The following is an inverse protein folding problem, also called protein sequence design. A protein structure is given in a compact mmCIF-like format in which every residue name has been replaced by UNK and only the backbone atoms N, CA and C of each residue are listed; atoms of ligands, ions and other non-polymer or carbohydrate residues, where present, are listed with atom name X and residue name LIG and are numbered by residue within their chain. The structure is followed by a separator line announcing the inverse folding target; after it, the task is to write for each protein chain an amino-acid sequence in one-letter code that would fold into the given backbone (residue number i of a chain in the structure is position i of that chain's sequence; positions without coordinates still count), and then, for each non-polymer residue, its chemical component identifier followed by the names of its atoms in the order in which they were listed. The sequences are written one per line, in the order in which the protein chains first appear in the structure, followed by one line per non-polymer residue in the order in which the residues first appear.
data_IF_090467638738
#
_entry.id   IF_090467638738
#
_cell.length_a   1.000
_cell.length_b   1.000
_cell.length_c   1.000
_cell.angle_alpha   90.00
_cell.angle_beta   90.00
_cell.angle_gamma   90.00
#
_symmetry.space_group_name_H-M   'P 1'
#
loop_
_entity.id
_entity.type
_entity.pdbx_description
1 polymer ?
#
# COMPACT_ATOMS: atom_id res chain seq x y z
N UNK A 1 -9.15 -18.70 19.71
CA UNK A 1 -10.66 -18.36 19.92
C UNK A 1 -11.16 -17.74 18.89
N UNK A 2 -9.74 -17.09 17.95
CA UNK A 2 -10.74 -16.37 16.83
C UNK A 2 -10.74 -16.70 15.65
N UNK A 3 -10.60 -17.88 15.50
CA UNK A 3 -10.31 -18.46 14.28
C UNK A 3 -11.74 -18.91 13.74
N UNK A 4 -12.48 -19.52 14.26
CA UNK A 4 -13.78 -19.58 13.84
C UNK A 4 -14.48 -18.56 13.44
N UNK A 5 -14.70 -17.54 13.54
CA UNK A 5 -15.29 -16.51 13.51
C UNK A 5 -14.22 -15.84 12.05
N UNK A 6 -13.29 -16.26 11.99
CA UNK A 6 -12.88 -15.92 10.62
C UNK A 6 -12.91 -16.92 9.25
N UNK A 7 -13.06 -17.72 9.49
CA UNK A 7 -13.44 -18.49 8.70
C UNK A 7 -14.96 -18.67 8.04
N UNK A 8 -15.60 -18.68 9.09
CA UNK A 8 -16.88 -18.38 9.19
C UNK A 8 -17.35 -17.41 7.76
N UNK A 9 -16.41 -15.98 8.00
CA UNK A 9 -16.77 -14.50 7.19
C UNK A 9 -15.87 -14.96 6.12
N UNK A 10 -14.88 -15.92 5.99
CA UNK A 10 -14.28 -16.09 4.99
C UNK A 10 -15.86 -16.98 3.77
N UNK A 11 -16.34 -17.60 4.42
CA UNK A 11 -17.17 -18.47 3.63
C UNK A 11 -18.54 -18.02 3.51
N UNK A 12 -19.31 -16.74 4.19
CA UNK A 12 -19.77 -15.71 3.91
C UNK A 12 -19.34 -14.94 2.71
N UNK A 13 -18.42 -14.42 2.65
CA UNK A 13 -17.72 -13.34 1.19
C UNK A 13 -17.83 -14.65 -0.12
N UNK A 14 -17.25 -15.66 0.13
CA UNK A 14 -17.57 -16.72 -0.92
C UNK A 14 -19.04 -16.78 -1.79
N UNK A 15 -19.76 -17.17 -0.47
CA UNK A 15 -20.92 -17.33 -0.89
C UNK A 15 -21.98 -16.26 -1.54
N UNK A 16 -21.46 -14.86 -1.27
CA UNK A 16 -22.04 -13.47 -1.71
C UNK A 16 -21.38 -13.33 -3.00
N UNK A 17 -20.26 -13.49 -3.22
CA UNK A 17 -19.96 -13.24 -4.03
C UNK A 17 -20.46 -14.75 -5.25
N UNK A 18 -20.98 -15.63 -5.17
CA UNK A 18 -21.30 -16.71 -6.28
C UNK A 18 -22.68 -16.51 -6.57
N UNK A 19 -23.19 -15.70 -5.42
CA UNK A 19 -25.32 -14.98 -5.38
C UNK A 19 -25.08 -13.98 -6.12
N UNK A 20 -23.87 -13.27 -6.02
CA UNK A 20 -23.70 -11.99 -7.09
C UNK A 20 -23.10 -12.47 -8.97
N UNK A 21 -22.66 -13.37 -9.06
CA UNK A 21 -22.80 -13.94 -10.04
C UNK A 21 -23.73 -14.15 -11.22
N UNK A 22 -25.07 -15.67 -10.22
CA UNK A 22 -25.76 -15.68 -10.29
C UNK A 22 -26.99 -14.77 -10.70
N UNK A 23 -26.85 -13.40 -10.24
CA UNK A 23 -28.12 -12.46 -10.17
C UNK A 23 -27.61 -11.49 -11.18
N UNK A 24 -25.91 -11.25 -11.27
CA UNK A 24 -26.13 -9.57 -12.09
C UNK A 24 -25.28 -10.05 -13.45
N UNK A 25 -25.58 -11.48 -14.13
CA UNK A 25 -24.06 -12.05 -14.86
C UNK A 25 -23.27 -11.83 -14.88
N UNK A 26 -22.35 -11.36 -13.90
CA UNK A 26 -21.02 -10.78 -14.10
C UNK A 26 -19.93 -11.46 -13.40
N UNK A 27 -18.66 -11.68 -13.90
CA UNK A 27 -17.62 -12.57 -13.37
C UNK A 27 -17.08 -12.10 -12.42
N UNK A 28 -17.61 -12.08 -11.13
CA UNK A 28 -16.61 -11.77 -9.90
C UNK A 28 -15.34 -12.62 -9.68
N UNK A 29 -14.34 -11.65 -9.49
CA UNK A 29 -13.01 -12.18 -9.51
C UNK A 29 -12.24 -11.47 -8.01
N UNK A 30 -11.78 -12.79 -7.41
CA UNK A 30 -11.44 -12.24 -6.12
C UNK A 30 -10.04 -12.38 -5.84
N UNK A 31 -9.39 -10.79 -5.07
CA UNK A 31 -8.10 -10.78 -5.10
C UNK A 31 -7.25 -11.72 -3.90
N UNK A 32 -6.90 -12.32 -3.39
CA UNK A 32 -6.30 -12.74 -1.93
C UNK A 32 -4.97 -13.26 -2.02
N UNK A 33 -4.14 -13.27 -1.19
CA UNK A 33 -3.08 -13.75 -0.69
C UNK A 33 -3.23 -14.68 0.67
N UNK A 34 -4.39 -15.18 0.68
CA UNK A 34 -4.41 -15.77 1.74
C UNK A 34 -5.05 -17.39 1.24
N UNK A 35 -4.17 -18.32 1.36
CA UNK A 35 -3.88 -19.44 1.11
C UNK A 35 -5.41 -20.28 0.95
N UNK A 36 -5.92 -20.12 2.18
CA UNK A 36 -7.60 -20.39 2.78
C UNK A 36 -8.11 -19.99 2.07
N UNK A 37 -8.54 -18.84 1.80
CA UNK A 37 -9.34 -18.09 0.91
C UNK A 37 -9.59 -18.78 -0.35
N UNK A 38 -8.29 -18.88 -1.11
CA UNK A 38 -7.99 -19.33 -2.55
C UNK A 38 -8.86 -20.74 -2.87
N UNK A 39 -8.08 -21.94 -1.51
CA UNK A 39 -9.07 -23.21 -1.29
C UNK A 39 -10.36 -22.99 -1.40
N UNK A 40 -10.53 -21.75 -0.76
CA UNK A 40 -12.49 -21.54 -0.04
C UNK A 40 -12.82 -21.17 -1.96
N UNK A 41 -12.41 -20.39 -2.49
CA UNK A 41 -12.58 -20.16 -4.29
C UNK A 41 -12.63 -21.24 -4.76
N UNK A 42 -11.33 -22.16 -4.67
CA UNK A 42 -11.52 -22.96 -5.49
C UNK A 42 -12.52 -24.53 -5.54
N UNK A 43 -12.88 -24.73 -4.13
CA UNK A 43 -13.59 -25.02 -3.97
C UNK A 43 -15.40 -25.32 -4.63
N UNK A 44 -15.65 -23.74 -4.14
CA UNK A 44 -16.84 -23.03 -4.59
C UNK A 44 -17.21 -22.77 -5.86
N UNK A 45 -15.76 -23.06 -7.14
CA UNK A 45 -15.39 -22.42 -8.12
C UNK A 45 -15.10 -21.03 -8.66
N UNK A 46 -15.16 -20.28 -7.77
CA UNK A 46 -14.71 -18.71 -8.34
C UNK A 46 -13.65 -18.38 -8.80
N UNK A 47 -13.71 -17.53 -9.44
CA UNK A 47 -12.87 -16.83 -10.36
C UNK A 47 -11.81 -16.18 -9.24
N UNK A 48 -10.49 -16.36 -9.04
CA UNK A 48 -9.75 -15.42 -8.18
C UNK A 48 -7.99 -15.52 -9.21
N UNK A 49 -7.54 -14.24 -8.11
CA UNK A 49 -6.25 -14.41 -8.32
C UNK A 49 -5.61 -14.49 -7.29
N UNK A 50 -4.43 -15.60 -7.20
CA UNK A 50 -3.61 -15.49 -5.50
C UNK A 50 -2.52 -14.81 -5.98
N UNK A 51 -2.37 -13.95 -4.98
CA UNK A 51 -1.26 -12.76 -5.15
C UNK A 51 -0.19 -13.41 -4.08
N UNK A 52 0.98 -14.45 -4.55
CA UNK A 52 2.23 -14.94 -4.10
C UNK A 52 3.05 -13.80 -3.78
N UNK A 53 2.54 -14.05 -2.21
CA UNK A 53 3.68 -13.16 -1.08
C UNK A 53 5.65 -13.12 -1.67
N UNK A 54 6.03 -12.19 -1.85
CA UNK A 54 7.91 -12.32 -2.08
C UNK A 54 8.13 -13.24 -1.18
N UNK A 55 8.43 -14.09 -0.71
CA UNK A 55 8.98 -14.88 0.37
C UNK A 55 10.11 -14.37 0.49
N UNK A 56 10.78 -13.14 -0.12
CA UNK A 56 12.22 -13.07 0.00
C UNK A 56 12.48 -12.54 -0.87
N UNK A 57 12.30 -10.58 -0.61
CA UNK A 57 12.70 -9.43 -1.66
C UNK A 57 14.50 -9.10 -1.52
N UNK A 58 14.92 -9.98 -2.47
CA UNK A 58 16.10 -9.51 -2.77
C UNK A 58 16.41 -8.16 -2.92
N UNK A 59 17.07 -7.40 -1.84
CA UNK A 59 17.23 -6.08 -2.20
C UNK A 59 18.48 -5.69 -3.24
N UNK A 60 17.96 -6.35 -4.09
CA UNK A 60 19.27 -5.80 -5.76
C UNK A 60 19.93 -4.33 -5.67
N UNK A 61 18.83 -3.88 -5.80
CA UNK A 61 18.88 -2.27 -5.57
C UNK A 61 17.76 -1.66 -5.43
N UNK A 62 17.53 0.07 -4.72
CA UNK A 62 16.70 0.71 -4.58
C UNK A 62 16.91 1.93 -5.22
N UNK A 63 16.90 2.45 -6.37
CA UNK A 63 17.06 3.71 -6.74
C UNK A 63 16.36 4.90 -6.05
N UNK A 64 16.51 5.98 -5.41
CA UNK A 64 16.02 7.19 -4.77
C UNK A 64 14.56 7.01 -5.49
N UNK A 65 14.38 7.50 -6.80
CA UNK A 65 12.89 7.36 -7.49
C UNK A 65 11.80 6.44 -7.07
N UNK A 66 12.57 5.29 -7.00
CA UNK A 66 11.63 4.06 -6.68
C UNK A 66 11.53 3.85 -5.00
N UNK A 67 12.49 3.99 -4.61
CA UNK A 67 12.36 4.46 -3.08
C UNK A 67 10.98 5.26 -2.62
N UNK A 68 10.79 6.57 -3.52
CA UNK A 68 9.97 7.93 -3.21
C UNK A 68 8.90 6.83 -3.73
N UNK A 69 8.59 6.26 -4.72
CA UNK A 69 7.67 5.44 -5.19
C UNK A 69 6.44 4.47 -4.02
N UNK A 70 8.08 3.98 -3.69
CA UNK A 70 7.23 3.11 -2.59
C UNK A 70 6.63 3.56 -1.18
N UNK A 71 7.23 4.86 -1.11
CA UNK A 71 6.81 5.64 0.32
C UNK A 71 5.50 5.66 -0.19
N UNK A 72 5.17 7.01 -1.52
CA UNK A 72 4.15 7.33 -1.20
C UNK A 72 2.67 5.86 -2.03
N UNK A 73 3.31 4.72 -2.67
CA UNK A 73 2.17 3.73 -2.72
C UNK A 73 1.98 3.28 -1.28
N UNK A 74 2.80 3.47 -0.17
CA UNK A 74 2.05 2.78 0.56
C UNK A 74 1.50 3.67 1.78
N UNK A 75 1.77 5.01 1.69
CA UNK A 75 0.96 6.03 2.11
C UNK A 75 -0.25 6.15 1.93
N UNK A 76 -0.35 5.61 0.30
CA UNK A 76 -1.83 5.96 0.13
C UNK A 76 -2.51 4.98 -0.11
N UNK A 77 -2.13 3.87 0.38
CA UNK A 77 -2.65 2.00 0.41
C UNK A 77 -3.14 2.44 1.82
N UNK A 78 -2.33 2.60 3.01
CA UNK A 78 -2.76 2.84 3.95
C UNK A 78 -3.16 3.53 5.20
N UNK A 79 -3.12 4.60 3.97
CA UNK A 79 -3.41 6.08 4.96
C UNK A 79 -2.40 6.98 5.28
N UNK A 80 -1.68 5.80 6.26
CA UNK A 80 -0.23 6.49 6.52
C UNK A 80 0.52 5.72 7.13
N UNK A 81 2.06 5.77 6.70
CA UNK A 81 3.13 5.10 7.48
C UNK A 81 3.76 5.87 8.23
N UNK A 82 4.90 4.75 8.78
CA UNK A 82 5.88 5.59 9.72
C UNK A 82 7.06 4.97 9.29
N UNK A 83 7.97 5.75 8.97
CA UNK A 83 9.20 5.81 8.53
C UNK A 83 10.42 6.52 9.46
N UNK A 84 11.43 5.55 9.98
CA UNK A 84 12.34 6.35 10.74
C UNK A 84 11.78 7.42 11.71
N UNK A 85 10.36 7.37 12.51
CA UNK A 85 10.41 8.41 13.52
C UNK A 85 9.12 9.25 12.73
N UNK A 86 9.32 9.51 11.62
CA UNK A 86 8.35 10.41 10.71
C UNK A 86 7.00 9.51 10.10
N UNK A 87 6.16 10.09 10.66
CA UNK A 87 4.94 9.95 10.16
C UNK A 87 4.91 10.63 8.59
N UNK A 88 4.43 9.80 7.78
CA UNK A 88 3.70 10.33 6.32
C UNK A 88 2.55 10.07 5.73
N UNK A 89 1.97 10.63 5.90
CA UNK A 89 0.77 10.14 5.26
C UNK A 89 0.31 10.52 3.43
N UNK A 90 -0.63 9.54 3.31
CA UNK A 90 -1.30 9.60 2.16
C UNK A 90 -2.43 10.33 2.11
N UNK A 91 -3.18 10.70 2.79
CA UNK A 91 -4.42 11.24 3.05
C UNK A 91 -5.22 12.11 1.78
N UNK A 92 -5.95 10.98 1.08
CA UNK A 92 -7.10 11.15 -0.16
C UNK A 92 -8.27 12.20 0.15
N UNK A 93 -7.88 12.99 1.44
CA UNK A 93 -9.32 13.75 1.90
C UNK A 93 -9.45 15.07 2.46
N UNK A 94 -8.43 15.66 1.74
CA UNK A 94 -8.19 16.91 2.06
C UNK A 94 -6.76 17.60 1.30
N UNK A 95 -6.35 17.15 -0.25
CA UNK A 95 -6.07 18.15 -0.95
C UNK A 95 -6.40 18.68 -1.86
N UNK A 96 -6.34 20.21 -2.35
CA UNK A 96 -6.55 20.63 -2.99
C UNK A 96 -5.49 20.26 -4.38
N UNK A 97 -6.32 19.98 -5.34
CA UNK A 97 -5.66 19.79 -6.99
C UNK A 97 -4.73 18.76 -7.32
N UNK A 98 -3.49 18.38 -5.90
CA UNK A 98 -2.53 17.52 -6.21
C UNK A 98 -2.72 16.49 -6.12
N UNK A 99 -2.83 15.49 -6.29
CA UNK A 99 -2.69 13.75 -5.99
C UNK A 99 -1.40 13.53 -5.50
N UNK A 100 -0.32 14.41 -5.87
CA UNK A 100 1.00 13.48 -5.84
C UNK A 100 1.95 13.70 -4.43
N UNK A 101 0.98 14.41 -4.03
CA UNK A 101 1.63 15.30 -2.52
C UNK A 101 1.83 14.14 -1.22
N UNK A 102 2.79 14.19 -0.67
CA UNK A 102 2.42 13.58 1.57
C UNK A 102 3.08 14.69 1.72
N UNK A 103 2.06 14.54 2.96
CA UNK A 103 2.22 15.42 4.14
C UNK A 103 3.39 14.49 5.17
N UNK A 104 4.18 14.96 5.85
CA UNK A 104 4.63 14.25 6.87
C UNK A 104 4.76 15.23 7.87
N UNK A 105 5.06 14.33 8.90
CA UNK A 105 5.18 14.89 10.64
C UNK A 105 6.04 14.02 11.03
N UNK A 106 6.91 15.26 11.93
CA UNK A 106 8.26 14.29 12.60
C UNK A 106 7.52 14.43 14.18
N UNK A 107 8.49 13.86 15.20
CA UNK A 107 8.34 13.31 15.61
C UNK A 107 8.84 14.44 17.39
N UNK A 108 9.69 15.50 16.37
CA UNK A 108 10.49 16.12 17.60
C UNK A 108 10.95 17.42 16.12
N UNK A 109 11.05 18.70 17.24
CA UNK A 109 11.71 19.51 16.54
C UNK A 109 13.24 19.77 15.79
N UNK A 110 14.12 18.58 16.10
CA UNK A 110 15.20 18.52 15.57
C UNK A 110 15.25 18.13 14.54
N UNK A 111 14.70 16.61 14.54
CA UNK A 111 14.18 15.62 13.03
C UNK A 111 13.48 16.93 11.83
N UNK A 112 12.48 17.63 12.37
CA UNK A 112 11.95 19.09 11.37
C UNK A 112 13.26 19.58 11.01
N UNK A 113 14.12 20.50 12.01
CA UNK A 113 15.10 21.24 11.59
C UNK A 113 16.42 20.54 10.46
N UNK A 114 16.80 19.11 10.81
CA UNK A 114 17.20 18.28 10.14
C UNK A 114 17.16 18.46 8.49
N UNK A 115 15.89 17.55 8.53
CA UNK A 115 14.87 17.27 7.51
C UNK A 115 14.94 18.86 6.33
N UNK A 116 14.51 19.89 6.70
CA UNK A 116 14.54 21.38 6.44
C UNK A 116 16.03 21.85 6.29
N UNK A 117 16.46 21.33 6.66
CA UNK A 117 18.30 21.64 6.33
C UNK A 117 18.66 21.23 5.04
N UNK A 118 18.73 19.55 4.97
CA UNK A 118 18.84 19.15 3.82
C UNK A 118 18.13 19.30 2.77
N UNK A 119 16.63 19.43 3.18
CA UNK A 119 16.09 19.81 1.60
C UNK A 119 16.63 20.89 1.06
N UNK A 120 16.66 22.03 2.34
CA UNK A 120 17.48 23.41 1.33
C UNK A 120 18.36 22.79 1.04
N UNK A 121 19.33 22.29 1.13
CA UNK A 121 21.15 22.27 0.31
C UNK A 121 20.58 21.37 -0.69
N UNK A 122 19.36 20.32 -0.22
CA UNK A 122 19.10 19.37 -1.72
C UNK A 122 18.24 20.65 -2.96
N UNK A 123 17.94 21.33 -2.81
CA UNK A 123 17.09 22.88 -3.34
C UNK A 123 18.14 23.28 -4.27
N UNK A 124 19.18 23.78 -3.11
CA UNK A 124 20.59 24.50 -3.58
C UNK A 124 21.42 23.95 -4.51
N UNK A 125 21.50 22.52 -4.51
CA UNK A 125 22.63 21.72 -5.28
C UNK A 125 21.50 21.63 -6.51
N UNK A 126 20.24 21.33 -6.44
CA UNK A 126 19.62 21.49 -7.68
C UNK A 126 19.84 22.22 -8.52
N UNK A 127 20.45 23.77 -8.30
CA UNK A 127 20.01 24.64 -8.46
C UNK A 127 21.40 25.12 -9.87
N UNK A 128 22.65 24.31 -9.19
CA UNK A 128 23.54 24.51 -9.71
C UNK A 128 24.08 23.90 -10.92
N UNK A 129 23.10 23.13 -11.80
CA UNK A 129 23.19 22.39 -12.91
C UNK A 129 24.57 21.67 -13.09
N UNK A 130 24.67 20.54 -11.66
CA UNK A 130 25.93 20.24 -11.72
C UNK A 130 25.25 18.80 -12.47
N UNK A 131 26.04 18.63 -13.85
CA UNK A 131 26.10 17.34 -14.50
C UNK A 131 26.55 16.10 -13.56
N UNK A 132 25.93 14.84 -13.76
CA UNK A 132 25.82 14.16 -13.30
C UNK A 132 27.36 13.32 -13.78
#
# INVERSE_FOLDING_TARGET
PHSHLSEENDRNIVRALRKFEEERYALPVLLTSDIYMADLCTAEGLEYFYLDRPYNAEVTSCMPPAFRRLLFNLAVVFGFIQCDGITIFGEYGGKGNNLDELKVRFQDDGQYRDFTRDLWICRQLSTLDISR
#
